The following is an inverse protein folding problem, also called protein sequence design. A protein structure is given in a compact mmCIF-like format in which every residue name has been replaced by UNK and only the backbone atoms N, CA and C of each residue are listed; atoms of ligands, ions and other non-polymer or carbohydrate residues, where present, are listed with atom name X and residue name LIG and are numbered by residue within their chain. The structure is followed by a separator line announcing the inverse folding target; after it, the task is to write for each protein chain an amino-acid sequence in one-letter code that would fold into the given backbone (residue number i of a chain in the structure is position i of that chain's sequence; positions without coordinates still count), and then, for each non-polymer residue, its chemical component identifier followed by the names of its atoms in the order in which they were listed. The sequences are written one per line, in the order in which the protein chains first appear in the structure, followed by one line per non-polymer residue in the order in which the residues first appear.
data_IF_351916623671
#
_entry.id   IF_351916623671
#
_cell.length_a   1.000
_cell.length_b   1.000
_cell.length_c   1.000
_cell.angle_alpha   90.00
_cell.angle_beta   90.00
_cell.angle_gamma   90.00
#
_symmetry.space_group_name_H-M   'P 1'
#
loop_
_entity.id
_entity.type
_entity.pdbx_description
1 polymer ?
#
# COMPACT_ATOMS: atom_id res chain seq x y z
N UNK A 1 -19.32 -6.38 21.16
CA UNK A 1 -17.99 -5.84 20.87
C UNK A 1 -18.75 -3.94 20.43
N UNK A 2 -17.64 -2.89 21.11
CA UNK A 2 -17.72 -1.39 20.82
C UNK A 2 -17.50 -1.16 19.53
N UNK A 3 -18.24 0.46 19.57
CA UNK A 3 -17.78 0.65 17.86
C UNK A 3 -16.15 1.08 17.73
N UNK A 4 -15.65 1.14 18.52
CA UNK A 4 -13.90 1.20 18.38
C UNK A 4 -12.93 -0.20 17.99
N UNK A 5 -13.76 -1.29 18.88
CA UNK A 5 -13.58 -2.62 18.37
C UNK A 5 -13.86 -2.96 17.62
N UNK A 6 -15.07 -2.65 16.87
CA UNK A 6 -15.64 -3.05 15.48
C UNK A 6 -14.56 -2.10 14.37
N UNK A 7 -14.29 -1.05 14.14
CA UNK A 7 -13.50 -0.08 13.39
C UNK A 7 -12.23 -0.74 13.52
N UNK A 8 -11.78 -1.29 14.63
CA UNK A 8 -9.89 -1.53 14.68
C UNK A 8 -10.54 -3.25 13.89
N UNK A 9 -11.62 -4.18 14.28
CA UNK A 9 -11.45 -5.32 13.73
C UNK A 9 -11.51 -5.22 12.13
N UNK A 10 -12.14 -4.31 11.34
CA UNK A 10 -12.64 -3.95 10.09
C UNK A 10 -10.95 -3.79 9.52
N UNK A 11 -10.48 -2.80 10.34
CA UNK A 11 -9.17 -2.39 9.43
C UNK A 11 -7.58 -3.67 10.16
N UNK A 12 -8.23 -4.65 10.70
CA UNK A 12 -6.80 -5.54 11.50
C UNK A 12 -5.73 -5.84 10.01
N UNK A 13 -6.18 -5.85 8.64
CA UNK A 13 -5.66 -6.09 7.85
C UNK A 13 -4.38 -5.14 7.64
N UNK A 14 -4.65 -4.07 8.04
CA UNK A 14 -3.56 -2.64 7.91
C UNK A 14 -2.40 -3.64 9.19
N UNK A 15 -2.81 -3.75 10.15
CA UNK A 15 -2.13 -3.76 11.38
C UNK A 15 -1.27 -5.34 10.77
N UNK A 16 -1.66 -6.53 10.08
CA UNK A 16 -1.06 -7.48 9.88
C UNK A 16 0.02 -7.17 8.61
N UNK A 17 -0.41 -6.10 7.29
CA UNK A 17 0.62 -6.02 6.41
C UNK A 17 1.73 -5.34 7.34
N UNK A 18 1.23 -4.36 8.04
CA UNK A 18 2.73 -3.24 8.58
C UNK A 18 3.32 -4.35 9.21
N UNK A 19 3.38 -5.14 9.96
CA UNK A 19 3.44 -5.93 11.09
C UNK A 19 4.43 -7.30 9.47
N UNK A 20 4.23 -7.46 8.90
CA UNK A 20 5.64 -8.24 8.44
C UNK A 20 6.32 -7.22 7.24
N UNK A 21 5.96 -5.87 7.25
CA UNK A 21 7.21 -5.21 6.73
C UNK A 21 8.33 -4.29 7.86
N UNK A 22 7.36 -4.65 9.06
CA UNK A 22 8.37 -4.72 10.48
C UNK A 22 9.46 -5.87 10.42
N UNK A 23 8.92 -7.11 10.39
CA UNK A 23 9.59 -8.32 10.45
C UNK A 23 10.80 -8.21 8.93
N UNK A 24 10.61 -7.75 7.53
CA UNK A 24 11.67 -6.86 6.85
C UNK A 24 12.75 -6.20 7.11
N UNK A 25 11.90 -4.94 8.07
CA UNK A 25 13.04 -3.88 8.29
C UNK A 25 13.52 -4.26 9.51
N UNK A 26 13.31 -5.22 10.20
CA UNK A 26 14.28 -5.57 11.62
C UNK A 26 15.33 -6.39 11.23
N UNK A 27 15.33 -7.24 9.61
CA UNK A 27 16.50 -8.08 9.14
C UNK A 27 17.24 -7.30 8.49
N UNK A 28 16.71 -6.49 7.47
CA UNK A 28 17.68 -5.72 6.67
C UNK A 28 17.82 -4.13 6.84
N UNK A 29 17.43 -3.25 7.82
CA UNK A 29 17.10 -2.51 8.17
C UNK A 29 17.08 -1.04 7.13
N UNK A 30 17.59 -0.11 7.01
CA UNK A 30 17.38 1.16 6.04
C UNK A 30 18.51 0.94 5.06
N UNK A 31 18.34 1.21 3.68
CA UNK A 31 18.93 0.95 3.06
C UNK A 31 19.63 0.11 1.91
N UNK A 32 18.40 -0.95 1.67
CA UNK A 32 17.97 -1.83 0.34
C UNK A 32 17.22 -1.03 -0.68
N UNK A 33 17.92 -1.18 -1.61
CA UNK A 33 16.76 -1.33 -2.99
C UNK A 33 15.19 -1.42 -1.93
N UNK A 34 14.55 -0.84 -3.15
CA UNK A 34 12.66 -0.40 -2.74
C UNK A 34 12.46 -2.09 -3.57
N UNK A 35 13.00 -2.63 -4.58
CA UNK A 35 12.82 -3.84 -5.17
C UNK A 35 13.06 -4.92 -4.38
N UNK A 36 14.19 -4.78 -3.81
CA UNK A 36 14.68 -6.00 -2.55
C UNK A 36 13.60 -5.94 -0.89
N UNK A 37 13.08 -4.72 -0.96
CA UNK A 37 11.73 -4.54 0.25
C UNK A 37 11.10 -5.41 -0.26
N UNK A 38 10.14 -5.17 -1.94
CA UNK A 38 9.16 -5.32 -2.29
C UNK A 38 9.31 -7.31 -2.50
N UNK A 39 10.85 -7.67 -2.65
CA UNK A 39 10.30 -9.29 -3.04
C UNK A 39 10.37 -10.13 -1.89
N UNK A 40 10.70 -9.63 -0.64
CA UNK A 40 10.52 -9.87 0.91
C UNK A 40 8.93 -9.83 1.27
N UNK A 41 8.61 -8.51 0.92
CA UNK A 41 7.00 -7.99 1.75
C UNK A 41 6.15 -9.58 0.61
N UNK A 42 6.33 -9.47 -0.72
CA UNK A 42 5.38 -10.73 -1.37
C UNK A 42 5.97 -11.66 -1.21
N UNK A 43 7.11 -12.42 -0.30
CA UNK A 43 7.35 -13.67 0.32
C UNK A 43 6.65 -13.92 1.23
N UNK A 44 6.75 -13.03 2.34
CA UNK A 44 5.89 -13.31 3.44
C UNK A 44 4.59 -13.14 3.60
N UNK A 45 4.10 -12.13 2.62
CA UNK A 45 2.80 -12.56 2.39
C UNK A 45 2.01 -13.19 2.09
N UNK A 46 2.54 -14.02 1.15
CA UNK A 46 2.13 -15.25 0.39
C UNK A 46 2.27 -16.35 1.07
N UNK A 47 3.46 -16.80 2.33
CA UNK A 47 3.08 -17.34 3.01
C UNK A 47 1.90 -17.21 4.17
N UNK A 48 1.64 -15.88 4.49
CA UNK A 48 0.29 -15.82 5.29
C UNK A 48 -0.74 -15.77 4.60
N UNK A 49 -0.84 -16.72 2.97
CA UNK A 49 -1.86 -17.24 2.77
C UNK A 49 -2.64 -15.52 2.16
N UNK A 50 -1.86 -15.12 1.93
CA UNK A 50 -2.15 -13.29 0.50
C UNK A 50 -1.68 -13.70 -0.34
N UNK A 51 -2.74 -13.45 -1.34
CA UNK A 51 -2.41 -13.31 -2.90
C UNK A 51 -1.63 -12.44 -2.98
N UNK A 52 -0.16 -11.89 -4.08
CA UNK A 52 0.56 -10.47 -3.98
C UNK A 52 1.23 -10.96 -5.44
N UNK A 53 0.39 -9.32 -6.28
CA UNK A 53 1.17 -8.99 -7.59
C UNK A 53 1.78 -8.14 -7.03
N UNK A 54 2.75 -8.25 -8.01
CA UNK A 54 4.11 -6.86 -8.14
C UNK A 54 4.00 -6.31 -9.71
N UNK A 55 4.19 -5.09 -9.57
CA UNK A 55 4.69 -4.46 -10.64
C UNK A 55 3.36 -4.39 -11.64
N UNK A 56 2.48 -3.91 -10.90
CA UNK A 56 1.06 -4.21 -11.68
C UNK A 56 0.71 -2.83 -12.67
N UNK A 57 0.77 -2.78 -13.84
CA UNK A 57 0.52 -1.66 -14.90
C UNK A 57 -0.57 -1.41 -14.43
N UNK A 58 -0.75 0.10 -14.58
CA UNK A 58 -2.04 0.89 -14.60
C UNK A 58 -1.85 1.85 -16.13
N UNK A 59 -2.67 0.84 -17.14
CA UNK A 59 -2.85 2.47 -18.20
C UNK A 59 -3.45 3.33 -18.41
N UNK A 60 -3.55 4.01 -18.65
CA UNK A 60 -4.59 5.11 -18.51
C UNK A 60 -5.39 5.46 -20.32
N UNK A 61 -6.45 5.66 -20.40
CA UNK A 61 -7.06 5.90 -20.79
C UNK A 61 -7.98 7.55 -21.03
N UNK A 62 -8.25 8.18 -22.42
CA UNK A 62 -8.97 8.86 -22.83
C UNK A 62 -10.08 8.20 -23.29
N UNK A 63 -11.29 8.19 -22.86
CA UNK A 63 -12.66 7.50 -23.61
C UNK A 63 -12.21 6.06 -23.78
N UNK A 64 -11.81 5.49 -24.97
CA UNK A 64 -11.81 4.48 -25.79
C UNK A 64 -10.06 4.32 -26.02
N UNK A 65 -9.77 5.46 -26.23
CA UNK A 65 -7.87 5.51 -26.42
C UNK A 65 -7.10 5.24 -25.15
N UNK A 66 -5.86 4.37 -25.52
CA UNK A 66 -5.05 4.57 -24.62
C UNK A 66 -4.21 5.03 -24.98
N UNK A 67 -3.56 5.91 -23.91
CA UNK A 67 -2.58 6.87 -23.88
C UNK A 67 -1.27 6.63 -23.41
N UNK A 68 -0.10 7.17 -23.83
CA UNK A 68 1.32 6.67 -23.95
C UNK A 68 2.07 6.25 -22.53
N UNK A 69 0.93 6.71 -21.72
CA UNK A 69 1.35 6.74 -20.09
C UNK A 69 1.22 5.69 -19.23
N UNK A 70 1.54 4.61 -18.35
CA UNK A 70 1.39 3.66 -17.69
C UNK A 70 1.92 4.48 -16.43
N UNK A 71 0.96 3.97 -15.42
CA UNK A 71 1.85 3.54 -14.20
C UNK A 71 2.08 2.69 -13.82
N UNK A 72 2.71 1.64 -12.42
CA UNK A 72 2.84 0.96 -11.79
C UNK A 72 2.38 0.90 -10.79
N UNK A 73 1.93 -0.18 -10.44
CA UNK A 73 1.41 0.07 -8.94
C UNK A 73 2.83 -1.60 -7.95
N UNK A 74 3.02 -0.98 -6.88
CA UNK A 74 4.17 -1.77 -6.24
C UNK A 74 3.51 -3.34 -5.88
N UNK A 75 2.72 -2.98 -5.10
CA UNK A 75 2.13 -4.44 -4.74
C UNK A 75 0.28 -4.39 -5.00
N UNK A 76 0.22 -5.51 -5.42
CA UNK A 76 -1.55 -5.63 -5.66
C UNK A 76 -2.01 -7.05 -4.43
N UNK A 77 -2.35 -6.79 -3.19
CA UNK A 77 -2.49 -7.73 -2.58
C UNK A 77 -4.01 -8.35 -2.41
N UNK A 78 -4.70 -9.01 -2.71
CA UNK A 78 -6.01 -10.02 -2.68
C UNK A 78 -6.91 -8.94 -3.44
N UNK A 79 -6.31 -8.36 -4.81
CA UNK A 79 -7.10 -7.19 -5.35
C UNK A 79 -7.92 -6.12 -4.85
N UNK A 80 -7.23 -5.80 -3.81
CA UNK A 80 -8.08 -5.28 -3.02
C UNK A 80 -7.39 -4.12 -2.44
N UNK A 81 -6.00 -4.53 -2.22
CA UNK A 81 -4.86 -3.02 -1.34
C UNK A 81 -4.11 -3.11 -2.32
N UNK A 82 -3.96 -1.83 -2.40
CA UNK A 82 -2.63 -1.34 -3.34
C UNK A 82 -1.66 -0.75 -1.97
N UNK A 83 -0.17 -1.31 -2.20
CA UNK A 83 0.82 -1.11 -1.35
C UNK A 83 2.00 -0.66 -2.19
N UNK A 84 2.27 0.79 -1.92
CA UNK A 84 3.16 1.52 -2.27
C UNK A 84 4.38 1.38 -1.24
N UNK A 85 5.61 0.99 -1.93
CA UNK A 85 6.62 0.90 -0.74
C UNK A 85 7.62 2.04 -0.85
N UNK A 86 8.45 2.70 -0.49
CA UNK A 86 9.13 3.67 -0.02
C UNK A 86 10.29 3.31 0.43
N UNK A 87 11.42 3.77 0.36
CA UNK A 87 13.06 4.11 0.77
C UNK A 87 13.44 5.10 1.09
N UNK A 88 12.59 6.07 1.76
CA UNK A 88 13.07 7.93 1.82
C UNK A 88 13.08 8.24 3.19
N UNK A 89 13.67 9.64 3.27
CA UNK A 89 13.62 9.56 4.78
C UNK A 89 12.32 9.87 5.45
N UNK A 90 11.56 10.74 4.29
CA UNK A 90 10.46 10.96 4.67
C UNK A 90 9.32 11.07 3.49
N UNK A 91 7.87 10.63 3.81
CA UNK A 91 6.82 10.38 2.82
C UNK A 91 6.21 11.59 2.58
N UNK A 92 6.18 12.55 1.20
CA UNK A 92 5.82 13.77 0.96
C UNK A 92 4.46 13.58 0.54
N UNK A 93 3.76 14.80 0.11
CA UNK A 93 2.24 15.04 -0.25
C UNK A 93 2.21 14.17 -1.36
N UNK A 94 3.64 14.37 -2.49
CA UNK A 94 3.76 14.12 -3.98
C UNK A 94 3.70 12.39 -4.29
N UNK A 95 3.93 11.36 -2.77
CA UNK A 95 3.48 10.32 -2.62
C UNK A 95 2.30 9.86 -2.07
N UNK A 96 1.63 10.55 -1.55
CA UNK A 96 0.44 10.50 -0.96
C UNK A 96 -0.97 10.81 -2.44
N UNK A 97 -0.38 11.62 -3.16
CA UNK A 97 -1.36 12.04 -4.51
C UNK A 97 -1.26 11.04 -5.36
N UNK A 98 0.01 10.63 -5.26
CA UNK A 98 0.57 9.14 -6.65
C UNK A 98 -0.58 8.06 -5.81
N UNK A 99 -0.45 7.71 -4.45
CA UNK A 99 -1.60 6.43 -4.15
C UNK A 99 -2.73 6.72 -4.04
N UNK A 100 -3.33 8.48 -3.80
CA UNK A 100 -4.98 8.51 -4.15
C UNK A 100 -5.50 8.09 -5.73
N UNK A 101 -4.43 8.41 -6.41
CA UNK A 101 -4.69 8.49 -8.03
C UNK A 101 -4.28 7.25 -8.46
N UNK A 102 -3.88 6.20 -7.80
CA UNK A 102 -4.05 4.97 -8.15
C UNK A 102 -5.64 4.14 -7.82
N UNK A 103 -5.99 4.36 -6.48
CA UNK A 103 -7.33 3.95 -5.67
C UNK A 103 -8.33 4.43 -6.76
N UNK A 104 -8.33 6.10 -7.14
CA UNK A 104 -9.48 6.83 -7.90
C UNK A 104 -9.78 5.76 -9.36
N UNK A 105 -8.76 5.86 -10.35
CA UNK A 105 -8.01 4.90 -11.32
C UNK A 105 -8.42 4.28 -11.21
N UNK A 106 -8.02 2.51 -10.33
CA UNK A 106 -8.66 1.45 -10.38
C UNK A 106 -10.19 1.03 -9.68
N UNK A 107 -10.71 2.14 -9.04
CA UNK A 107 -11.82 2.13 -8.14
C UNK A 107 -11.21 1.11 -7.02
N UNK A 108 -10.31 0.65 -6.74
CA UNK A 108 -9.94 -0.28 -5.51
C UNK A 108 -9.95 -0.06 -4.41
N UNK A 109 -10.60 -0.68 -3.25
CA UNK A 109 -11.01 0.35 -2.04
C UNK A 109 -9.50 0.43 -0.79
N UNK A 110 -8.73 -0.07 -0.64
CA UNK A 110 -7.83 0.45 0.15
C UNK A 110 -6.28 0.22 -0.31
N UNK A 111 -5.67 1.07 0.42
CA UNK A 111 -4.02 1.76 -0.18
C UNK A 111 -3.61 1.92 1.14
N UNK A 112 -1.94 1.51 0.60
CA UNK A 112 -0.94 1.92 2.02
C UNK A 112 0.43 2.39 1.25
N UNK A 113 0.87 3.10 1.95
CA UNK A 113 2.52 3.91 1.99
C UNK A 113 2.86 2.98 3.21
N UNK A 114 3.95 2.45 2.97
CA UNK A 114 5.27 1.49 3.49
C UNK A 114 6.34 2.57 3.30
N UNK A 115 7.13 3.10 4.30
CA UNK A 115 8.40 3.64 4.30
C UNK A 115 9.38 2.82 5.13
N UNK A 116 9.79 1.89 4.39
CA UNK A 116 11.22 1.60 5.42
C UNK A 116 12.21 2.46 5.30
N UNK A 117 12.19 3.69 6.70
CA UNK A 117 13.04 5.29 6.69
C UNK A 117 14.23 4.63 7.54
N UNK A 118 15.43 5.58 7.50
CA UNK A 118 15.98 5.45 8.51
C UNK A 118 16.10 4.97 10.25
N UNK A 119 14.81 5.20 10.55
CA UNK A 119 14.51 5.04 11.87
C UNK A 119 13.82 4.30 11.85
N UNK A 120 12.67 4.32 11.73
CA UNK A 120 11.76 3.49 11.87
C UNK A 120 10.84 2.64 10.09
N UNK A 121 10.38 1.67 10.40
CA UNK A 121 9.08 1.09 9.94
C UNK A 121 8.15 2.39 9.68
N UNK A 122 7.42 3.07 8.63
CA UNK A 122 6.30 4.17 8.98
C UNK A 122 5.18 3.51 8.06
N UNK A 123 3.92 4.13 8.22
CA UNK A 123 2.80 3.55 7.11
C UNK A 123 1.64 4.34 7.43
N UNK A 124 1.21 4.60 6.40
CA UNK A 124 0.45 5.43 6.30
C UNK A 124 -1.17 4.87 5.20
N UNK A 125 -1.99 4.42 5.74
CA UNK A 125 -3.84 3.61 5.59
C UNK A 125 -4.05 4.65 5.06
N UNK A 126 -5.34 4.06 3.72
CA UNK A 126 -6.41 4.69 3.35
C UNK A 126 -7.55 3.79 2.57
N UNK A 127 -8.67 4.67 3.08
CA UNK A 127 -10.29 4.08 2.50
C UNK A 127 -10.68 4.62 1.18
N UNK A 128 -10.95 4.11 0.24
CA UNK A 128 -11.95 5.12 -0.81
C UNK A 128 -12.97 4.44 -0.80
N UNK A 129 -13.84 5.82 -0.42
CA UNK A 129 -15.49 5.64 -0.70
C UNK A 129 -15.98 5.25 -2.01
N UNK A 130 -16.84 4.87 -2.42
CA UNK A 130 -17.89 4.47 -3.71
C UNK A 130 -17.93 5.84 -4.73
N UNK A 131 -18.30 6.93 -3.78
CA UNK A 131 -18.00 8.54 -4.04
C UNK A 131 -17.00 8.83 -4.70
N UNK A 132 -15.63 7.81 -4.33
CA UNK A 132 -14.44 8.97 -4.74
C UNK A 132 -13.94 8.98 -3.42
N UNK A 133 -14.39 9.80 -2.26
CA UNK A 133 -13.62 10.31 -1.52
C UNK A 133 -12.76 9.49 -0.64
N UNK A 134 -11.33 9.77 -0.78
CA UNK A 134 -10.28 8.93 0.33
C UNK A 134 -10.14 9.10 1.66
N UNK A 135 -10.13 8.92 2.40
CA UNK A 135 -10.18 8.91 4.02
C UNK A 135 -8.44 7.93 4.61
N UNK A 136 -8.06 9.00 5.32
CA UNK A 136 -6.54 8.43 6.04
C UNK A 136 -7.41 7.65 7.03
N UNK A 137 -7.27 6.45 7.63
CA UNK A 137 -7.13 5.54 8.46
C UNK A 137 -6.82 5.87 9.65
N UNK A 138 -7.14 6.00 10.94
CA UNK A 138 -6.07 6.10 11.79
C UNK A 138 -6.55 4.89 12.82
N UNK A 139 -6.29 3.82 13.89
CA UNK A 139 -6.91 2.44 14.75
C UNK A 139 -6.48 3.25 15.90
N UNK A 140 -7.41 3.03 16.91
CA UNK A 140 -7.55 3.58 18.46
C UNK A 140 -7.40 2.00 19.43
#
# INVERSE_FOLDING_TARGET
MDLLQEHNKKYEFFVKITGIAMKVYNKYHYGLLESAYEAAMRYLLEQDGYKVERQVFLPIYWDDVQLDQTYRMDLLIDGNIIVELKSIKFIGDEHRKQLKNYLNITHIKYGMLINFSPDRIYSEWYERDVDGTIERIILY
#
